data_IF_338767957769
#
_entry.id   IF_338767957769
#
_cell.length_a   1.000
_cell.length_b   1.000
_cell.length_c   1.000
_cell.angle_alpha   90.00
_cell.angle_beta   90.00
_cell.angle_gamma   90.00
#
_symmetry.space_group_name_H-M   'P 1'
#
loop_
_entity.id
_entity.type
_entity.pdbx_description
1 polymer ?
#
# COMPACT_ATOMS: atom_id res chain seq x y z
N UNK A 1 77.19 40.93 -51.20
CA UNK A 1 77.86 41.28 -50.30
C UNK A 1 77.09 42.07 -49.39
N UNK A 2 75.91 42.07 -48.25
CA UNK A 2 75.77 40.73 -47.66
C UNK A 2 75.01 40.62 -46.28
N UNK A 3 73.67 40.59 -46.43
CA UNK A 3 73.37 39.63 -45.86
C UNK A 3 73.68 40.31 -43.98
N UNK A 4 72.09 39.90 -43.50
CA UNK A 4 71.59 38.79 -42.50
C UNK A 4 70.34 39.81 -41.92
N UNK A 5 69.16 39.11 -42.14
CA UNK A 5 67.73 39.44 -41.48
C UNK A 5 67.83 38.68 -40.21
N UNK A 6 67.90 38.57 -39.20
CA UNK A 6 67.53 38.12 -38.12
C UNK A 6 65.84 37.26 -38.01
N UNK A 7 66.22 35.77 -38.15
CA UNK A 7 64.77 34.82 -38.15
C UNK A 7 65.01 34.56 -36.20
N UNK A 8 64.12 34.29 -35.79
CA UNK A 8 63.95 33.78 -34.29
C UNK A 8 62.65 32.89 -34.30
N UNK A 9 62.97 31.57 -33.95
CA UNK A 9 62.13 30.66 -34.35
C UNK A 9 60.53 30.54 -33.61
N UNK A 10 59.75 30.00 -34.55
CA UNK A 10 58.77 29.78 -34.12
C UNK A 10 57.95 28.60 -32.80
N UNK A 11 57.82 29.34 -31.69
CA UNK A 11 57.48 27.99 -30.51
C UNK A 11 55.98 27.42 -30.82
N UNK A 12 56.46 25.96 -31.40
CA UNK A 12 55.42 25.15 -31.56
C UNK A 12 54.82 24.46 -30.58
N UNK A 13 53.66 25.07 -30.22
CA UNK A 13 53.02 25.14 -29.02
C UNK A 13 52.07 23.57 -29.69
N UNK A 14 52.35 22.70 -28.63
CA UNK A 14 51.84 21.52 -28.88
C UNK A 14 50.00 21.81 -28.93
N UNK A 15 49.63 21.26 -30.18
CA UNK A 15 47.89 20.94 -30.47
C UNK A 15 47.59 20.14 -29.25
N UNK A 16 46.94 20.82 -28.01
CA UNK A 16 45.85 20.19 -27.56
C UNK A 16 45.00 19.38 -28.05
N UNK A 17 45.07 17.98 -28.41
CA UNK A 17 44.26 16.99 -29.52
C UNK A 17 43.17 17.10 -28.35
N UNK A 18 42.26 18.28 -29.00
CA UNK A 18 40.54 18.26 -28.63
C UNK A 18 39.87 17.25 -29.20
N UNK A 19 39.71 16.43 -27.65
CA UNK A 19 39.00 15.28 -27.82
C UNK A 19 37.39 15.57 -28.18
N UNK A 20 36.92 15.11 -29.07
CA UNK A 20 35.65 15.71 -29.26
C UNK A 20 34.51 15.65 -28.14
N UNK A 21 33.19 16.17 -27.69
CA UNK A 21 32.68 16.04 -26.74
C UNK A 21 31.99 14.79 -26.55
N UNK A 22 32.97 13.80 -25.48
CA UNK A 22 32.32 12.75 -24.70
C UNK A 22 30.61 12.59 -24.93
N UNK A 23 30.35 11.64 -25.83
CA UNK A 23 28.72 11.94 -25.96
C UNK A 23 28.41 11.01 -24.54
N UNK A 24 27.64 12.32 -23.67
CA UNK A 24 26.92 12.26 -22.80
C UNK A 24 26.32 11.03 -22.34
N UNK A 25 25.21 10.26 -23.38
CA UNK A 25 24.58 9.41 -23.50
C UNK A 25 25.37 8.22 -23.23
N UNK A 26 26.44 7.90 -23.72
CA UNK A 26 27.18 6.90 -23.65
C UNK A 26 27.53 6.86 -22.26
N UNK A 27 28.13 7.78 -21.95
CA UNK A 27 28.95 8.02 -20.39
C UNK A 27 27.43 7.45 -19.29
N UNK A 28 26.46 7.93 -19.53
CA UNK A 28 25.55 7.59 -18.49
C UNK A 28 24.91 6.19 -18.59
N UNK A 29 25.11 5.55 -19.96
CA UNK A 29 25.07 3.97 -20.25
C UNK A 29 26.47 3.25 -19.62
N UNK A 30 26.99 3.91 -19.60
CA UNK A 30 28.16 3.35 -18.67
C UNK A 30 27.89 3.20 -16.94
N UNK A 31 27.48 4.42 -16.23
CA UNK A 31 27.13 4.16 -15.39
C UNK A 31 25.78 3.90 -14.47
N UNK A 32 24.98 2.89 -15.68
CA UNK A 32 23.95 2.58 -15.64
C UNK A 32 23.77 1.09 -16.45
N UNK A 33 24.63 0.43 -16.63
CA UNK A 33 24.64 -0.54 -17.46
C UNK A 33 24.30 -1.69 -17.28
N UNK A 34 24.13 -2.14 -15.91
CA UNK A 34 23.78 -3.05 -15.12
C UNK A 34 22.50 -3.24 -15.22
N UNK A 35 21.36 -1.63 -15.24
CA UNK A 35 19.82 -1.98 -15.53
C UNK A 35 19.75 -1.96 -16.94
N UNK A 36 20.40 -1.34 -18.30
CA UNK A 36 20.36 -1.02 -18.60
C UNK A 36 20.25 -2.54 -19.91
N UNK A 37 21.39 -3.13 -19.25
CA UNK A 37 21.18 -4.69 -19.99
C UNK A 37 19.89 -5.76 -19.55
N UNK A 38 19.41 -5.73 -17.92
CA UNK A 38 18.47 -6.00 -17.73
C UNK A 38 16.90 -5.61 -17.93
N UNK A 39 16.82 -4.48 -18.08
CA UNK A 39 16.00 -4.24 -18.76
C UNK A 39 15.13 -4.59 -19.56
N UNK A 40 13.61 -5.07 -20.16
CA UNK A 40 12.70 -5.89 -20.97
C UNK A 40 12.16 -4.53 -21.46
N UNK A 41 11.71 -3.65 -21.23
CA UNK A 41 11.38 -2.37 -21.76
C UNK A 41 11.62 -0.97 -21.96
N UNK A 42 11.48 0.07 -22.21
CA UNK A 42 12.23 0.97 -21.69
C UNK A 42 11.16 1.89 -20.68
N UNK A 43 10.54 1.37 -19.48
CA UNK A 43 9.75 2.11 -18.96
C UNK A 43 10.71 1.45 -17.70
N UNK A 44 11.09 0.53 -17.64
CA UNK A 44 12.35 -0.23 -16.64
C UNK A 44 13.43 0.93 -16.94
N UNK A 45 14.13 1.15 -17.77
CA UNK A 45 15.07 1.74 -17.85
C UNK A 45 14.67 3.38 -17.31
N UNK A 46 13.30 4.07 -17.76
CA UNK A 46 13.02 5.23 -17.01
C UNK A 46 12.96 5.40 -15.60
N UNK A 47 12.32 4.26 -15.12
CA UNK A 47 12.63 4.18 -13.71
C UNK A 47 13.00 3.80 -12.65
N UNK A 48 14.17 3.23 -13.40
CA UNK A 48 15.53 3.18 -12.49
C UNK A 48 16.33 4.42 -13.06
N UNK A 49 16.26 5.37 -13.99
CA UNK A 49 17.09 6.45 -14.16
C UNK A 49 16.22 7.83 -12.75
N UNK A 50 15.00 7.28 -12.82
CA UNK A 50 14.49 8.18 -11.61
C UNK A 50 14.81 7.78 -10.56
N UNK A 51 15.09 6.93 -10.38
CA UNK A 51 15.65 6.08 -8.71
C UNK A 51 16.96 6.41 -8.58
N UNK A 52 17.75 6.55 -9.53
CA UNK A 52 19.19 7.24 -9.60
C UNK A 52 18.83 8.31 -9.67
N UNK A 53 17.96 9.20 -9.45
CA UNK A 53 18.14 10.99 -9.42
C UNK A 53 17.68 11.83 -10.48
N UNK A 54 17.60 10.82 -12.06
CA UNK A 54 17.84 11.69 -13.11
C UNK A 54 16.11 12.31 -13.43
N UNK A 55 16.10 13.65 -13.51
CA UNK A 55 15.28 13.98 -13.89
C UNK A 55 14.68 14.64 -15.31
N UNK A 56 13.62 14.84 -15.80
CA UNK A 56 13.54 15.70 -16.97
C UNK A 56 13.97 16.53 -17.11
N UNK A 57 14.18 17.69 -16.51
CA UNK A 57 15.86 18.55 -16.42
C UNK A 57 16.63 17.84 -16.28
N UNK A 58 17.13 17.06 -15.97
CA UNK A 58 18.68 15.93 -15.94
C UNK A 58 18.44 15.76 -17.77
N UNK A 59 17.66 15.01 -17.63
CA UNK A 59 17.05 14.45 -19.29
C UNK A 59 17.71 14.91 -20.49
N UNK A 60 17.39 16.86 -20.06
CA UNK A 60 17.30 18.08 -20.98
C UNK A 60 18.90 18.15 -21.50
N UNK A 61 19.96 17.90 -20.37
CA UNK A 61 21.76 17.96 -20.27
C UNK A 61 21.61 16.93 -21.78
N UNK A 62 21.33 16.20 -21.75
CA UNK A 62 21.82 14.63 -22.87
C UNK A 62 20.76 15.03 -23.61
N UNK A 63 20.29 16.11 -24.06
CA UNK A 63 19.83 16.46 -25.16
C UNK A 63 18.42 15.61 -25.71
N UNK A 64 17.86 15.32 -24.97
CA UNK A 64 16.41 14.55 -24.49
C UNK A 64 15.27 15.37 -24.15
N UNK A 65 14.09 15.64 -24.20
CA UNK A 65 13.10 16.24 -23.77
C UNK A 65 12.75 16.15 -22.45
N UNK A 66 12.62 15.00 -22.30
CA UNK A 66 12.29 14.53 -21.26
C UNK A 66 12.98 12.45 -20.65
N UNK A 67 12.76 11.88 -19.34
CA UNK A 67 13.05 10.80 -19.16
C UNK A 67 12.84 9.88 -19.86
N UNK A 68 11.31 9.30 -20.27
CA UNK A 68 11.49 8.67 -21.36
C UNK A 68 11.93 8.67 -22.52
N UNK A 69 11.74 9.50 -23.27
CA UNK A 69 12.68 9.69 -24.40
C UNK A 69 13.96 9.89 -24.22
N UNK A 70 14.76 9.57 -23.41
CA UNK A 70 16.14 9.45 -22.98
C UNK A 70 16.50 7.91 -22.79
N UNK A 71 15.70 7.20 -22.23
CA UNK A 71 15.45 5.51 -21.43
C UNK A 71 14.93 5.05 -22.68
N UNK A 72 14.22 5.39 -23.85
CA UNK A 72 13.92 5.26 -25.28
C UNK A 72 15.13 5.13 -26.19
N UNK A 73 15.43 6.04 -26.09
CA UNK A 73 17.45 6.11 -26.78
C UNK A 73 18.26 5.52 -25.95
N UNK A 74 18.63 5.07 -24.67
CA UNK A 74 19.19 3.87 -23.92
C UNK A 74 18.76 2.60 -24.78
N UNK A 75 17.71 2.70 -24.38
CA UNK A 75 16.96 0.90 -24.74
C UNK A 75 16.75 0.81 -25.87
N UNK A 76 16.66 1.68 -27.34
CA UNK A 76 17.46 1.44 -28.57
C UNK A 76 19.01 0.83 -28.97
N UNK A 77 20.10 1.47 -27.90
CA UNK A 77 21.33 1.63 -27.60
C UNK A 77 22.10 0.26 -27.18
N UNK A 78 21.06 -0.73 -26.51
CA UNK A 78 21.44 -1.81 -25.93
C UNK A 78 21.48 -2.54 -26.83
N UNK A 79 22.62 -3.74 -27.01
CA UNK A 79 22.70 -4.73 -28.02
C UNK A 79 21.82 -5.95 -27.45
N UNK A 80 20.74 -6.79 -28.08
CA UNK A 80 19.93 -7.05 -27.14
C UNK A 80 20.44 -8.64 -28.14
N UNK A 81 20.37 -10.07 -27.55
CA UNK A 81 20.65 -10.77 -28.03
C UNK A 81 20.00 -11.58 -29.14
N UNK A 82 18.85 -10.74 -29.12
CA UNK A 82 17.16 -11.48 -30.28
C UNK A 82 17.53 -10.87 -31.58
N UNK A 83 18.68 -10.05 -31.99
CA UNK A 83 18.54 -8.84 -33.20
C UNK A 83 20.53 -9.52 -33.89
N UNK A 84 20.36 -10.82 -33.57
CA UNK A 84 21.60 -12.02 -34.05
C UNK A 84 20.48 -13.19 -34.89
N UNK A 85 20.05 -12.45 -35.85
CA UNK A 85 19.81 -13.49 -36.78
C UNK A 85 19.31 -13.31 -37.76
N UNK A 86 20.07 -13.58 -39.11
CA UNK A 86 19.23 -13.37 -40.30
C UNK A 86 17.96 -14.68 -40.79
N UNK A 87 16.68 -14.26 -41.02
CA UNK A 87 16.01 -14.76 -41.53
C UNK A 87 14.72 -16.08 -40.45
N UNK A 88 14.69 -15.49 -39.77
CA UNK A 88 13.16 -16.79 -39.87
C UNK A 88 11.78 -15.67 -39.40
N UNK A 89 11.04 -15.89 -40.67
CA UNK A 89 9.51 -16.01 -41.02
C UNK A 89 9.13 -16.03 -39.38
N UNK A 90 8.58 -15.09 -38.52
CA UNK A 90 7.75 -15.50 -37.13
C UNK A 90 6.68 -16.69 -37.72
N UNK A 91 6.69 -17.56 -37.70
CA UNK A 91 5.74 -18.65 -37.69
C UNK A 91 5.13 -18.36 -35.88
N UNK A 92 3.93 -17.52 -36.12
CA UNK A 92 3.41 -17.29 -34.88
C UNK A 92 2.82 -18.69 -33.84
N UNK A 93 3.57 -18.94 -32.89
CA UNK A 93 3.77 -19.83 -32.09
C UNK A 93 2.06 -20.31 -31.15
N UNK A 94 1.87 -21.17 -31.38
CA UNK A 94 0.59 -21.56 -30.75
C UNK A 94 0.33 -20.58 -29.43
N UNK A 95 -0.99 -18.94 -29.56
CA UNK A 95 -1.25 -19.26 -28.21
C UNK A 95 -2.04 -20.44 -27.57
N UNK A 96 -1.55 -20.41 -26.10
CA UNK A 96 -2.28 -21.67 -25.43
C UNK A 96 -3.15 -20.79 -24.50
N UNK A 97 -4.38 -21.22 -25.54
CA UNK A 97 -5.87 -20.79 -25.41
C UNK A 97 -6.54 -21.84 -24.69
N UNK A 98 -6.34 -21.91 -23.41
CA UNK A 98 -7.55 -22.43 -22.88
C UNK A 98 -6.35 -22.92 -21.03
N UNK A 99 -6.91 -21.58 -20.36
CA UNK A 99 -6.71 -21.53 -18.86
C UNK A 99 -7.16 -20.96 -18.64
N UNK A 100 -8.51 -21.20 -17.88
CA UNK A 100 -9.76 -19.63 -17.63
C UNK A 100 -9.03 -18.25 -16.78
N UNK A 101 -10.07 -17.28 -17.70
CA UNK A 101 -9.40 -15.65 -17.53
C UNK A 101 -8.91 -15.55 -15.73
N UNK A 102 -7.98 -14.96 -16.14
CA UNK A 102 -6.85 -14.91 -14.57
C UNK A 102 -7.66 -13.75 -14.21
N UNK A 103 -8.61 -13.28 -14.75
CA UNK A 103 -9.15 -12.53 -13.54
C UNK A 103 -10.40 -12.85 -12.90
N UNK A 104 -10.86 -13.53 -13.41
CA UNK A 104 -12.11 -14.33 -12.74
C UNK A 104 -11.41 -15.54 -11.25
N UNK A 105 -10.18 -16.14 -11.43
CA UNK A 105 -9.54 -16.78 -10.83
C UNK A 105 -9.25 -15.86 -9.39
N UNK A 106 -9.11 -14.52 -9.50
CA UNK A 106 -8.54 -13.49 -8.36
C UNK A 106 -9.72 -12.91 -7.70
N UNK A 107 -10.51 -12.56 -8.65
CA UNK A 107 -11.69 -12.15 -8.24
C UNK A 107 -12.74 -13.20 -7.31
N UNK A 108 -12.66 -14.56 -7.37
CA UNK A 108 -13.15 -15.37 -6.95
C UNK A 108 -12.35 -15.88 -5.63
N UNK A 109 -11.36 -15.28 -5.39
CA UNK A 109 -9.97 -15.50 -4.00
C UNK A 109 -10.29 -14.34 -3.33
N UNK A 110 -10.41 -13.15 -3.98
CA UNK A 110 -10.49 -11.89 -3.02
C UNK A 110 -12.10 -12.18 -2.61
N UNK A 111 -13.21 -12.78 -2.70
CA UNK A 111 -14.50 -12.72 -2.03
C UNK A 111 -14.60 -13.94 -1.25
N UNK A 112 -13.63 -14.66 -1.08
CA UNK A 112 -12.79 -15.75 0.25
C UNK A 112 -13.13 -15.39 1.74
N UNK A 113 -12.33 -14.14 1.87
CA UNK A 113 -12.44 -13.45 3.41
C UNK A 113 -14.08 -13.44 3.70
N UNK A 114 -14.65 -12.70 2.94
CA UNK A 114 -16.01 -12.30 3.05
C UNK A 114 -16.86 -13.60 3.05
N UNK A 115 -16.99 -14.33 2.65
CA UNK A 115 -17.97 -15.54 2.22
C UNK A 115 -17.48 -16.08 3.70
N UNK A 116 -16.27 -16.55 4.23
CA UNK A 116 -15.79 -17.57 5.38
C UNK A 116 -16.05 -16.32 7.05
N UNK A 117 -16.34 -15.15 6.54
CA UNK A 117 -16.95 -13.90 7.67
C UNK A 117 -18.01 -14.49 7.99
N UNK A 118 -19.12 -14.15 6.98
CA UNK A 118 -20.62 -14.93 7.38
C UNK A 118 -20.34 -15.93 7.12
N UNK A 119 -19.70 -16.62 7.20
CA UNK A 119 -20.50 -18.43 7.29
C UNK A 119 -20.25 -18.21 8.93
N UNK A 120 -19.13 -18.55 9.20
CA UNK A 120 -18.81 -18.28 10.73
C UNK A 120 -19.72 -17.43 11.39
N UNK A 121 -20.10 -16.29 11.19
CA UNK A 121 -21.24 -15.45 12.08
C UNK A 121 -22.62 -16.51 11.88
N UNK A 122 -22.93 -16.90 10.95
CA UNK A 122 -24.01 -17.72 10.39
C UNK A 122 -24.10 -18.47 11.33
N UNK A 123 -23.26 -19.78 11.53
CA UNK A 123 -22.40 -20.66 12.33
C UNK A 123 -22.42 -20.55 13.73
N UNK A 124 -22.05 -19.28 14.44
CA UNK A 124 -22.48 -19.02 15.63
C UNK A 124 -23.63 -17.90 16.07
N UNK A 125 -24.28 -17.92 15.09
CA UNK A 125 -26.10 -17.53 15.42
C UNK A 125 -27.35 -19.12 15.45
N UNK A 126 -26.82 -20.14 14.50
CA UNK A 126 -27.46 -20.84 14.77
C UNK A 126 -26.54 -22.22 16.22
N UNK A 127 -25.26 -21.94 16.79
CA UNK A 127 -24.77 -22.00 17.66
C UNK A 127 -25.64 -20.82 18.71
N UNK A 128 -26.69 -20.40 18.78
CA UNK A 128 -27.24 -19.56 19.83
C UNK A 128 -27.58 -20.26 20.84
N UNK A 129 -28.57 -21.87 21.26
CA UNK A 129 -28.92 -22.75 22.08
C UNK A 129 -27.52 -23.43 22.78
N UNK A 130 -26.54 -23.64 22.20
CA UNK A 130 -25.04 -24.46 22.79
C UNK A 130 -24.26 -23.99 23.71
N UNK A 131 -23.68 -24.83 24.02
CA UNK A 131 -22.76 -24.59 25.45
C UNK A 131 -21.59 -23.59 24.72
N UNK A 132 -21.15 -22.70 26.02
CA UNK A 132 -20.21 -21.56 25.67
C UNK A 132 -18.78 -22.18 25.10
N UNK A 133 -18.40 -23.60 25.57
CA UNK A 133 -17.29 -24.40 24.65
C UNK A 133 -17.27 -24.18 23.16
N UNK A 134 -18.34 -24.61 22.80
CA UNK A 134 -19.09 -24.54 21.21
C UNK A 134 -18.87 -23.58 20.51
N UNK A 135 -19.05 -22.53 21.20
CA UNK A 135 -19.72 -21.38 20.81
C UNK A 135 -18.17 -21.01 20.51
N UNK A 136 -17.06 -20.77 21.55
CA UNK A 136 -15.78 -20.50 21.06
C UNK A 136 -14.42 -21.54 20.16
N UNK A 137 -14.99 -22.93 20.17
CA UNK A 137 -14.32 -23.42 18.92
C UNK A 137 -14.92 -23.30 17.63
N UNK A 138 -16.33 -22.57 17.52
CA UNK A 138 -16.80 -22.23 16.63
C UNK A 138 -16.32 -20.43 16.10
N UNK A 139 -16.12 -19.69 17.36
CA UNK A 139 -14.74 -18.44 17.01
C UNK A 139 -13.70 -18.66 16.74
N UNK A 140 -13.08 -20.01 17.26
CA UNK A 140 -11.76 -19.63 16.86
C UNK A 140 -11.51 -20.69 15.33
N UNK A 141 -12.19 -21.48 15.11
CA UNK A 141 -12.27 -21.98 13.45
C UNK A 141 -12.41 -20.64 12.43
N UNK A 142 -13.79 -20.14 12.72
CA UNK A 142 -13.89 -19.11 11.87
C UNK A 142 -13.03 -17.95 11.93
N UNK A 143 -11.84 -17.44 12.93
CA UNK A 143 -10.68 -16.49 12.93
C UNK A 143 -9.52 -17.29 12.24
N UNK A 144 -9.16 -18.41 12.37
CA UNK A 144 -8.41 -19.09 11.83
C UNK A 144 -8.72 -19.07 10.16
N UNK A 145 -9.74 -19.78 10.28
CA UNK A 145 -10.58 -19.63 8.63
C UNK A 145 -10.58 -18.18 7.95
N UNK A 146 -10.51 -17.28 8.78
CA UNK A 146 -10.55 -15.82 7.83
C UNK A 146 -9.04 -15.36 7.78
N UNK A 147 -8.03 -15.85 8.98
CA UNK A 147 -6.93 -15.59 8.41
C UNK A 147 -5.96 -16.27 7.34
N UNK A 148 -6.81 -18.01 7.44
CA UNK A 148 -6.14 -18.51 6.05
C UNK A 148 -6.48 -17.33 4.83
N UNK A 149 -7.86 -17.69 4.32
CA UNK A 149 -8.25 -16.76 3.30
C UNK A 149 -7.57 -15.67 3.05
N UNK A 150 -7.56 -14.58 4.26
CA UNK A 150 -7.42 -13.25 3.72
C UNK A 150 -5.50 -13.59 3.19
N UNK A 151 -4.38 -14.73 4.08
CA UNK A 151 -3.33 -14.89 3.81
C UNK A 151 -3.35 -15.64 2.36
N UNK A 152 -4.53 -16.01 2.23
CA UNK A 152 -4.24 -16.90 0.21
C UNK A 152 -5.04 -15.50 -0.57
N UNK A 153 -5.41 -14.33 0.27
CA UNK A 153 -6.17 -13.12 -0.83
C UNK A 153 -4.92 -12.58 -0.82
N UNK A 154 -3.89 -12.29 -0.09
CA UNK A 154 -3.52 -11.17 -0.16
C UNK A 154 -1.80 -11.31 -0.73
N UNK A 155 -1.64 -12.96 -0.63
CA UNK A 155 -0.38 -13.33 -1.33
C UNK A 155 -0.48 -13.89 -2.45
N UNK A 156 -1.58 -13.74 -3.59
CA UNK A 156 -1.50 -14.62 -4.74
C UNK A 156 -2.33 -13.55 -5.58
N UNK A 157 -2.81 -12.35 -5.47
CA UNK A 157 -3.23 -10.78 -5.61
C UNK A 157 -2.48 -9.68 -5.97
N UNK A 158 -2.95 -8.58 -6.41
CA UNK A 158 -2.27 -7.44 -6.63
C UNK A 158 -1.86 -6.82 -5.55
N UNK A 159 -2.10 -6.68 -4.46
CA UNK A 159 -1.95 -6.92 -2.97
C UNK A 159 -0.65 -7.88 -2.56
N UNK A 160 0.04 -8.77 -3.19
CA UNK A 160 0.82 -9.45 -2.88
C UNK A 160 2.48 -8.32 -2.54
N UNK A 161 2.85 -8.59 -1.01
CA UNK A 161 3.97 -8.27 -0.38
C UNK A 161 4.85 -9.28 -0.59
N UNK A 162 6.33 -9.28 -0.62
CA UNK A 162 7.28 -10.00 -0.66
C UNK A 162 8.17 -9.74 0.30
N UNK A 163 8.25 -10.29 1.67
CA UNK A 163 9.50 -10.85 2.59
C UNK A 163 8.81 -10.82 3.85
N UNK A 164 9.75 -10.54 4.72
CA UNK A 164 10.02 -10.95 6.39
C UNK A 164 9.39 -9.78 7.06
N UNK A 165 9.25 -8.45 6.63
CA UNK A 165 8.02 -7.33 7.04
C UNK A 165 7.02 -7.52 7.55
N UNK A 166 6.35 -8.73 7.01
CA UNK A 166 4.88 -8.88 7.40
C UNK A 166 4.67 -9.75 9.15
N UNK A 167 5.55 -10.28 9.32
CA UNK A 167 5.26 -10.62 11.02
C UNK A 167 5.00 -8.91 11.50
N UNK A 168 6.06 -8.26 12.11
CA UNK A 168 5.60 -7.00 13.12
C UNK A 168 4.68 -6.04 12.58
N UNK A 169 3.93 -6.25 11.02
CA UNK A 169 2.95 -5.47 10.59
C UNK A 169 1.83 -6.49 11.68
N UNK A 170 1.61 -7.51 11.20
CA UNK A 170 0.41 -8.40 11.81
C UNK A 170 0.34 -7.83 13.32
N UNK A 171 1.36 -7.74 14.05
CA UNK A 171 1.27 -7.51 15.47
C UNK A 171 0.59 -6.29 15.71
N UNK A 172 0.83 -4.79 14.88
CA UNK A 172 0.15 -4.02 14.76
C UNK A 172 -1.25 -4.12 14.54
N UNK A 173 -1.54 -4.72 13.43
CA UNK A 173 -2.76 -4.69 13.16
C UNK A 173 -3.08 -5.33 13.73
N UNK A 174 -3.06 -6.67 14.41
CA UNK A 174 -3.72 -7.08 15.44
C UNK A 174 -4.25 -5.98 16.92
N UNK A 175 -3.52 -5.23 16.99
CA UNK A 175 -3.95 -4.76 17.99
C UNK A 175 -4.59 -3.52 17.94
N UNK A 176 -4.55 -2.88 16.53
CA UNK A 176 -5.68 -2.08 16.23
C UNK A 176 -6.97 -2.98 15.67
N UNK A 177 -7.16 -3.59 15.51
CA UNK A 177 -8.23 -4.91 15.53
C UNK A 177 -8.97 -4.63 17.13
N UNK A 178 -8.32 -5.20 17.55
CA UNK A 178 -8.54 -5.04 19.46
C UNK A 178 -8.83 -3.80 19.84
N UNK A 179 -8.53 -2.68 19.54
CA UNK A 179 -8.76 -1.80 20.03
C UNK A 179 -9.67 -1.14 19.55
N UNK A 180 -10.01 -1.43 18.20
CA UNK A 180 -11.35 -1.12 17.40
C UNK A 180 -12.25 -1.82 17.97
N UNK A 181 -12.36 -2.90 18.36
CA UNK A 181 -13.52 -3.70 18.76
C UNK A 181 -13.99 -3.81 20.21
N UNK A 182 -12.31 -3.33 21.11
CA UNK A 182 -12.69 -3.23 22.52
C UNK A 182 -12.92 -2.20 23.62
N UNK A 183 -12.37 -1.19 22.14
CA UNK A 183 -12.13 0.47 23.01
C UNK A 183 -11.19 0.68 24.26
N UNK A 184 -11.88 1.28 24.94
CA UNK A 184 -11.48 1.41 26.54
C UNK A 184 -11.59 0.15 27.32
N UNK A 185 -12.60 -0.43 26.88
CA UNK A 185 -12.93 -1.72 27.45
C UNK A 185 -11.56 -3.01 27.52
N UNK A 186 -10.47 -2.73 26.45
CA UNK A 186 -9.90 -3.55 26.11
C UNK A 186 -8.75 -3.64 27.55
N UNK A 187 -8.53 -2.74 28.56
CA UNK A 187 -7.85 -3.20 29.69
C UNK A 187 -8.68 -4.28 30.55
N UNK A 188 -9.86 -4.10 30.90
CA UNK A 188 -10.62 -5.09 31.54
C UNK A 188 -10.85 -6.24 30.70
N UNK A 189 -10.74 -6.32 29.49
CA UNK A 189 -10.69 -8.01 28.98
C UNK A 189 -9.38 -8.43 28.99
N UNK A 190 -8.28 -8.01 29.21
CA UNK A 190 -6.95 -8.30 29.24
C UNK A 190 -6.52 -8.41 30.69
N UNK A 191 -7.30 -7.93 31.74
CA UNK A 191 -7.04 -8.26 32.92
C UNK A 191 -8.41 -9.21 33.64
N UNK A 192 -9.59 -9.58 33.07
CA UNK A 192 -10.28 -10.40 33.52
C UNK A 192 -10.01 -11.93 32.91
N UNK A 193 -8.71 -12.18 32.17
CA UNK A 193 -8.33 -13.36 31.80
C UNK A 193 -7.38 -14.25 32.86
N UNK A 194 -7.81 -13.65 34.25
CA UNK A 194 -6.72 -14.64 35.40
C UNK A 194 -7.21 -14.73 36.64
N UNK A 195 -8.54 -14.09 37.00
CA UNK A 195 -9.22 -14.00 37.86
C UNK A 195 -11.26 -15.00 37.83
N UNK A 196 -11.89 -14.72 36.93
CA UNK A 196 -12.96 -14.86 36.96
C UNK A 196 -13.47 -15.86 36.06
N UNK A 197 -14.00 -16.77 35.85
CA UNK A 197 -14.60 -17.48 34.38
C UNK A 197 -15.78 -16.59 33.94
N UNK A 198 -16.28 -15.71 34.37
CA UNK A 198 -17.63 -15.16 33.52
C UNK A 198 -17.08 -14.38 32.24
N UNK A 199 -17.44 -15.23 31.35
CA UNK A 199 -17.03 -14.46 30.24
C UNK A 199 -17.21 -13.01 30.13
N UNK A 200 -16.55 -11.97 30.28
CA UNK A 200 -17.24 -10.14 29.86
C UNK A 200 -18.18 -10.65 28.54
N UNK A 201 -19.11 -10.96 28.77
CA UNK A 201 -20.25 -10.55 28.05
C UNK A 201 -20.62 -9.05 27.39
N UNK A 202 -19.55 -8.59 26.45
CA UNK A 202 -19.38 -7.74 25.57
C UNK A 202 -20.44 -8.48 24.06
N UNK A 203 -21.74 -8.54 24.25
CA UNK A 203 -22.15 -9.37 22.64
C UNK A 203 -21.38 -9.21 21.70
N UNK A 204 -20.81 -10.63 21.40
CA UNK A 204 -19.99 -11.25 20.31
C UNK A 204 -20.39 -10.52 19.05
N UNK A 205 -21.78 -10.02 18.84
CA UNK A 205 -22.28 -9.65 17.94
C UNK A 205 -22.60 -7.86 17.49
N UNK A 206 -22.26 -7.48 18.35
CA UNK A 206 -22.06 -5.83 18.41
C UNK A 206 -20.43 -5.44 17.92
N UNK A 207 -19.43 -6.13 17.99
CA UNK A 207 -18.03 -6.53 17.78
C UNK A 207 -17.79 -7.31 16.35
N UNK A 208 -18.80 -8.09 16.30
CA UNK A 208 -19.31 -8.66 14.61
C UNK A 208 -19.50 -7.85 13.55
N UNK A 209 -20.18 -6.76 13.76
CA UNK A 209 -20.46 -6.01 12.53
C UNK A 209 -19.06 -5.31 12.04
N UNK A 210 -17.84 -4.19 13.01
CA UNK A 210 -16.55 -3.97 12.38
C UNK A 210 -15.71 -5.51 11.31
N UNK A 211 -15.29 -6.12 12.13
CA UNK A 211 -14.82 -7.45 11.76
C UNK A 211 -15.68 -7.86 10.35
N UNK A 212 -16.99 -7.76 10.48
CA UNK A 212 -17.65 -8.36 8.44
C UNK A 212 -17.15 -7.31 8.03
N UNK A 213 -17.25 -5.86 8.21
CA UNK A 213 -16.79 -5.11 7.00
C UNK A 213 -15.93 -5.11 6.58
N UNK A 214 -14.91 -5.12 7.50
CA UNK A 214 -13.41 -5.20 6.96
C UNK A 214 -12.90 -6.70 6.29
N UNK A 215 -13.83 -7.93 6.64
CA UNK A 215 -13.38 -8.93 5.77
C UNK A 215 -13.84 -8.66 4.57
N UNK A 216 -14.72 -8.05 4.11
CA UNK A 216 -15.55 -8.14 3.00
C UNK A 216 -15.15 -6.77 2.36
N UNK A 217 -14.31 -5.93 2.74
CA UNK A 217 -13.52 -4.90 2.32
C UNK A 217 -12.44 -5.26 1.23
N UNK A 218 -11.84 -6.55 1.94
CA UNK A 218 -10.85 -7.02 0.90
C UNK A 218 -11.03 -6.71 -0.77
N UNK A 219 -12.71 -7.18 -1.16
CA UNK A 219 -12.75 -7.57 -2.51
C UNK A 219 -12.61 -5.92 -2.95
N UNK A 220 -13.27 -4.89 -2.64
CA UNK A 220 -13.06 -3.19 -3.13
C UNK A 220 -11.54 -2.64 -3.14
N UNK A 221 -11.13 -2.75 -2.02
CA UNK A 221 -9.37 -2.77 -1.77
C UNK A 221 -8.56 -3.30 -2.90
N UNK A 222 -8.66 -4.84 -3.45
CA UNK A 222 -8.35 -5.32 -3.91
C UNK A 222 -8.07 -5.37 -6.19
N UNK A 223 -9.41 -4.68 -5.87
CA UNK A 223 -10.16 -4.05 -7.09
C UNK A 223 -9.40 -2.64 -7.32
N UNK A 224 -9.52 -1.97 -6.27
CA UNK A 224 -8.99 -0.16 -6.19
C UNK A 224 -7.58 -0.94 -6.89
N UNK A 225 -7.19 -1.51 -6.36
CA UNK A 225 -5.15 -1.62 -6.30
C UNK A 225 -5.03 -2.41 -7.75
N UNK A 226 -6.07 -3.19 -8.26
CA UNK A 226 -5.70 -3.35 -9.61
C UNK A 226 -5.92 -2.64 -10.50
N UNK A 227 -7.23 -1.57 -10.49
CA UNK A 227 -7.44 -0.40 -11.21
C UNK A 227 -6.39 0.22 -11.38
N UNK A 228 -5.94 1.08 -9.51
CA UNK A 228 -4.54 1.82 -9.92
C UNK A 228 -3.56 1.22 -10.74
N UNK A 229 -3.15 -0.54 -10.66
CA UNK A 229 -2.14 -0.58 -11.43
C UNK A 229 -2.11 -0.90 -13.15
N UNK A 230 -3.76 -1.06 -13.34
CA UNK A 230 -3.74 -0.89 -14.54
C UNK A 230 -3.99 0.64 -15.21
N UNK A 231 -4.42 1.91 -14.66
CA UNK A 231 -4.88 2.76 -15.06
C UNK A 231 -2.86 3.82 -14.80
N UNK A 232 -2.13 3.18 -13.83
CA UNK A 232 -0.70 3.57 -13.50
C UNK A 232 0.14 2.87 -15.70
N UNK A 233 0.06 1.97 -15.71
CA UNK A 233 0.63 1.55 -16.65
C UNK A 233 0.09 2.44 -17.83
N UNK A 234 -1.22 2.76 -18.00
CA UNK A 234 -1.96 3.31 -19.60
C UNK A 234 -1.61 4.82 -19.33
N UNK A 235 -1.29 5.04 -17.78
CA UNK A 235 -0.36 6.72 -18.12
C UNK A 235 0.36 6.93 -18.16
N UNK A 236 1.15 5.88 -17.86
CA UNK A 236 2.95 5.67 -18.27
C UNK A 236 2.90 5.91 -20.10
N UNK A 237 2.35 5.09 -20.63
CA UNK A 237 2.74 4.73 -22.02
C UNK A 237 1.84 6.12 -22.25
N UNK A 238 1.29 6.83 -21.99
CA UNK A 238 0.42 8.13 -22.70
C UNK A 238 1.36 9.30 -22.35
N UNK A 239 1.71 9.25 -21.06
CA UNK A 239 2.61 10.54 -20.51
C UNK A 239 3.89 10.54 -21.37
N UNK A 240 4.34 11.80 -21.64
CA UNK A 240 5.66 12.27 -22.35
C UNK A 240 6.52 12.95 -20.80
N UNK A 241 6.38 12.66 -20.20
CA UNK A 241 7.14 13.20 -18.92
C UNK A 241 6.91 12.83 -17.61
N UNK A 242 7.47 12.70 -16.23
CA UNK A 242 7.74 12.50 -14.70
C UNK A 242 6.26 13.83 -14.72
N UNK A 243 6.48 15.31 -14.71
CA UNK A 243 5.90 15.82 -14.01
C UNK A 243 4.26 15.79 -15.01
N UNK A 244 3.75 15.47 -16.29
CA UNK A 244 2.60 14.93 -16.46
C UNK A 244 1.52 13.77 -16.26
N UNK A 245 3.07 12.73 -15.80
CA UNK A 245 2.46 11.55 -14.88
C UNK A 245 1.87 11.76 -13.73
N UNK A 246 2.91 12.38 -12.82
CA UNK A 246 2.16 12.97 -11.13
C UNK A 246 1.13 13.48 -11.42
N UNK A 247 1.14 14.20 -12.25
CA UNK A 247 -0.55 15.18 -12.47
C UNK A 247 -1.79 14.19 -12.54
N UNK A 248 -1.37 13.26 -13.67
CA UNK A 248 -2.60 12.67 -13.79
C UNK A 248 -2.58 11.41 -13.03
N UNK A 249 -1.82 10.93 -12.15
CA UNK A 249 -2.17 9.94 -11.02
C UNK A 249 -2.17 10.43 -9.86
N UNK A 250 -2.01 11.21 -9.31
CA UNK A 250 -2.44 11.96 -8.10
C UNK A 250 -4.29 12.01 -7.87
N UNK A 251 -5.21 12.43 -9.24
CA UNK A 251 -6.37 12.61 -9.03
C UNK A 251 -7.06 11.24 -9.06
N UNK A 252 -6.64 10.19 -9.69
CA UNK A 252 -6.54 8.48 -9.89
C UNK A 252 -6.84 8.01 -8.48
N UNK A 253 -5.58 8.10 -7.86
CA UNK A 253 -5.37 7.65 -6.47
C UNK A 253 -6.48 7.96 -5.94
N UNK A 254 -6.60 9.37 -5.42
CA UNK A 254 -7.82 10.16 -4.51
C UNK A 254 -8.99 9.90 -4.80
N UNK A 255 -9.86 9.67 -6.43
CA UNK A 255 -10.46 8.75 -6.36
C UNK A 255 -10.96 7.18 -6.24
N UNK A 256 -9.83 6.79 -6.58
CA UNK A 256 -10.39 5.38 -6.27
C UNK A 256 -10.04 4.66 -4.71
N UNK A 257 -9.16 6.22 -4.17
CA UNK A 257 -9.43 6.01 -2.68
C UNK A 257 -10.98 6.15 -1.76
N UNK A 258 -11.67 7.65 -2.39
CA UNK A 258 -13.14 7.80 -1.90
C UNK A 258 -13.94 7.02 -2.36
N UNK A 259 -13.68 6.06 -3.40
CA UNK A 259 -14.20 4.96 -3.95
C UNK A 259 -14.25 3.71 -2.95
N UNK A 260 -13.37 3.44 -2.60
CA UNK A 260 -13.16 2.57 -1.47
C UNK A 260 -13.74 3.05 -0.18
N UNK A 261 -13.00 4.11 0.24
CA UNK A 261 -14.27 5.04 1.36
C UNK A 261 -15.66 4.65 1.62
N UNK A 262 -16.09 4.84 0.46
CA UNK A 262 -17.88 4.91 -0.25
C UNK A 262 -17.92 3.96 0.07
N UNK A 263 -17.23 2.45 -0.77
CA UNK A 263 -17.64 1.43 -0.15
C UNK A 263 -17.88 0.56 0.59
N UNK A 264 -16.33 0.78 1.73
CA UNK A 264 -16.51 0.24 2.96
C UNK A 264 -17.86 1.08 3.80
N UNK A 265 -17.41 2.24 3.77
CA UNK A 265 -19.28 2.69 5.03
C UNK A 265 -20.12 2.09 3.94
N UNK A 266 -20.92 1.81 2.96
CA UNK A 266 -21.75 1.14 2.87
C UNK A 266 -21.87 -0.77 3.15
N UNK A 267 -20.78 -1.08 2.99
CA UNK A 267 -20.39 -2.46 3.78
C UNK A 267 -20.85 -2.33 5.32
N UNK A 268 -19.90 -1.16 6.11
CA UNK A 268 -20.49 -1.47 7.28
C UNK A 268 -22.06 -1.33 7.97
N UNK A 269 -22.49 -0.02 7.19
CA UNK A 269 -23.65 0.45 7.27
C UNK A 269 -24.81 -1.05 7.08
N UNK A 270 -24.08 -1.89 5.56
CA UNK A 270 -25.40 -2.94 5.45
C UNK A 270 -24.64 -3.72 6.67
N UNK A 271 -23.18 -4.12 7.09
CA UNK A 271 -23.27 -4.98 8.28
C UNK A 271 -23.87 -4.69 9.43
N UNK A 272 -24.22 -3.22 9.95
CA UNK A 272 -25.15 -2.72 10.64
C UNK A 272 -26.91 -3.43 10.47
N UNK A 273 -26.85 -2.91 9.54
CA UNK A 273 -28.63 -3.64 9.13
C UNK A 273 -28.59 -4.93 9.06
N UNK A 274 -27.87 -5.97 8.73
CA UNK A 274 -27.97 -6.83 8.57
C UNK A 274 -27.54 -7.76 10.22
N UNK A 275 -26.53 -7.01 10.83
CA UNK A 275 -26.61 -7.53 11.98
C UNK A 275 -27.21 -7.24 13.51
N UNK A 276 -27.92 -5.98 13.10
CA UNK A 276 -28.88 -5.38 14.08
C UNK A 276 -28.13 -4.58 15.04
N UNK A 277 -27.23 -3.83 14.56
CA UNK A 277 -25.93 -2.82 15.15
C UNK A 277 -27.29 -1.86 15.30
N UNK A 278 -26.27 -1.06 16.65
CA UNK A 278 -27.08 -0.40 16.88
C UNK A 278 -26.50 1.09 16.52
N UNK A 279 -27.37 1.77 15.74
CA UNK A 279 -27.09 3.00 15.34
C UNK A 279 -26.53 4.47 16.01
N UNK A 280 -25.20 4.93 15.72
CA UNK A 280 -24.73 5.66 16.72
C UNK A 280 -23.57 5.43 17.60
N UNK A 281 -23.54 4.10 17.23
CA UNK A 281 -22.24 3.36 18.48
C UNK A 281 -20.83 3.83 18.14
N UNK A 282 -20.37 4.93 17.39
CA UNK A 282 -18.90 5.63 16.75
C UNK A 282 -18.52 4.44 16.40
N UNK A 283 -18.25 2.79 16.41
CA UNK A 283 -17.58 2.24 15.28
C UNK A 283 -17.19 2.40 13.95
N UNK A 284 -18.43 2.93 13.52
CA UNK A 284 -18.28 2.86 11.70
C UNK A 284 -17.49 3.90 11.54
N UNK A 285 -17.29 4.88 12.02
CA UNK A 285 -15.78 6.05 11.87
C UNK A 285 -14.42 5.39 12.05
N UNK A 286 -14.40 4.49 13.11
CA UNK A 286 -13.11 3.79 13.80
C UNK A 286 -13.51 2.92 12.59
N UNK A 287 -14.53 1.87 11.60
CA UNK A 287 -14.09 1.09 10.85
C UNK A 287 -13.69 1.50 9.55
N UNK A 288 -14.16 2.81 8.84
CA UNK A 288 -14.07 3.13 7.92
C UNK A 288 -12.47 3.91 7.78
N UNK A 289 -11.97 4.76 9.19
CA UNK A 289 -10.61 5.02 9.49
C UNK A 289 -9.31 3.61 9.23
N UNK A 290 -9.48 2.52 9.86
CA UNK A 290 -8.97 1.76 9.96
C UNK A 290 -8.89 0.68 8.56
N UNK A 291 -9.62 0.82 7.82
CA UNK A 291 -10.05 0.02 6.67
C UNK A 291 -9.22 0.87 5.73
N UNK A 292 -9.19 2.14 5.90
CA UNK A 292 -8.26 3.26 5.17
C UNK A 292 -6.98 3.28 5.35
N UNK A 293 -6.69 3.05 6.51
CA UNK A 293 -5.28 2.80 7.15
C UNK A 293 -4.49 1.81 6.60
N UNK A 294 -5.58 0.61 6.32
CA UNK A 294 -5.06 -0.91 6.08
C UNK A 294 -4.51 -0.95 4.71
N UNK A 295 -5.39 -0.23 4.00
CA UNK A 295 -5.48 -0.30 2.31
C UNK A 295 -3.94 0.76 2.03
N UNK A 296 -4.57 2.15 2.51
CA UNK A 296 -2.78 2.29 2.22
C UNK A 296 -1.57 2.20 2.61
N UNK A 297 -1.77 1.89 3.86
CA UNK A 297 0.11 0.58 3.99
C UNK A 297 0.34 -0.52 3.54
N UNK A 298 -0.90 -1.16 2.77
CA UNK A 298 -0.63 -2.41 1.98
C UNK A 298 -0.21 -1.50 0.56
N UNK A 299 -0.77 -0.95 0.12
CA UNK A 299 -0.62 0.06 -1.29
C UNK A 299 0.94 0.46 -1.16
N UNK A 300 1.16 0.89 0.04
CA UNK A 300 2.52 1.72 -0.16
C UNK A 300 3.70 0.28 0.20
N UNK A 301 3.25 -0.71 0.89
CA UNK A 301 4.12 -1.73 1.09
C UNK A 301 4.22 -2.95 -0.36
N UNK A 302 3.21 -2.82 -1.36
CA UNK A 302 3.08 -3.43 -2.25
C UNK A 302 3.66 -2.36 -3.51
N UNK A 303 4.38 -1.38 -3.63
CA UNK A 303 5.53 -0.54 -4.35
C UNK A 303 6.33 0.00 -3.80
N UNK A 304 7.17 -1.12 -2.40
CA UNK A 304 8.21 -0.79 -1.89
C UNK A 304 8.53 0.19 -0.94
N UNK A 305 7.76 0.69 -0.14
CA UNK A 305 7.35 1.52 0.57
C UNK A 305 7.04 1.06 2.29
N UNK A 306 7.72 -0.18 2.42
CA UNK A 306 7.40 -0.76 4.04
C UNK A 306 7.07 -0.07 5.06
N UNK A 307 8.38 0.43 5.20
CA UNK A 307 8.87 1.66 6.35
C UNK A 307 7.57 2.55 6.48
N UNK A 308 7.31 3.48 5.28
CA UNK A 308 6.74 3.90 5.85
C UNK A 308 4.89 3.95 6.09
N UNK A 309 4.63 2.51 5.64
CA UNK A 309 3.58 1.91 5.39
C UNK A 309 3.74 1.36 6.98
N UNK A 310 4.79 0.99 7.53
CA UNK A 310 5.05 0.88 9.39
C UNK A 310 4.64 2.00 10.17
N UNK A 311 5.24 3.05 9.77
CA UNK A 311 5.36 4.34 10.56
C UNK A 311 3.81 4.36 11.12
N UNK A 312 3.02 4.77 9.69
CA UNK A 312 1.46 4.76 9.83
C UNK A 312 1.00 3.93 10.76
N UNK A 313 1.06 2.70 10.46
CA UNK A 313 0.49 1.71 11.66
C UNK A 313 1.11 1.86 13.35
N UNK A 314 2.47 2.09 13.16
CA UNK A 314 2.74 2.14 14.66
C UNK A 314 2.38 3.44 15.42
N UNK A 315 1.73 4.59 14.34
CA UNK A 315 1.39 6.04 15.29
C UNK A 315 0.26 5.75 15.59
N UNK A 316 -0.44 4.95 14.50
CA UNK A 316 -1.79 4.88 15.17
C UNK A 316 -2.24 4.32 16.75
N UNK A 317 -1.08 3.19 16.64
CA UNK A 317 -0.92 2.62 17.59
C UNK A 317 -0.25 3.63 18.80
N UNK A 318 0.02 3.69 18.49
CA UNK A 318 1.09 4.78 19.82
C UNK A 318 0.19 5.67 20.16
N UNK A 319 -1.03 6.25 19.36
CA UNK A 319 -2.00 7.02 20.26
C UNK A 319 -2.86 6.40 20.68
N UNK A 320 -3.37 5.40 20.64
CA UNK A 320 -4.29 4.04 21.05
C UNK A 320 -3.74 3.81 22.66
N UNK A 321 -2.12 3.49 22.61
CA UNK A 321 -1.47 3.17 23.76
C UNK A 321 -1.55 4.46 24.61
N UNK A 322 -1.41 5.71 24.23
CA UNK A 322 -1.27 7.04 25.09
C UNK A 322 -2.73 7.19 25.61
N UNK A 323 -4.00 7.28 24.23
CA UNK A 323 -5.24 7.23 25.13
C UNK A 323 -5.38 6.31 26.54
N UNK A 324 -4.83 4.84 26.45
CA UNK A 324 -4.72 3.85 27.05
C UNK A 324 -4.39 4.39 28.65
N UNK A 325 -3.11 5.02 28.49
CA UNK A 325 -2.60 5.32 29.53
C UNK A 325 -2.99 6.49 30.29
N UNK A 326 -3.10 7.30 29.63
CA UNK A 326 -4.30 8.64 30.03
C UNK A 326 -5.03 8.09 30.55
N UNK A 327 -6.27 6.77 30.14
CA UNK A 327 -6.99 6.64 31.03
C UNK A 327 -6.89 5.60 31.94
N UNK A 328 -5.77 4.85 32.05
CA UNK A 328 -5.30 4.44 33.35
C UNK A 328 -4.73 5.49 34.61
N UNK A 329 -3.94 6.56 34.10
CA UNK A 329 -3.71 7.28 35.01
C UNK A 329 -4.97 8.27 35.60
N UNK A 330 -6.22 8.45 35.44
CA UNK A 330 -7.55 9.00 35.63
C UNK A 330 -7.55 8.02 36.80
N UNK A 331 -7.14 6.98 36.86
CA UNK A 331 -7.72 5.66 38.02
C UNK A 331 -7.22 5.78 39.16
N UNK A 332 -5.81 6.62 39.22
CA UNK A 332 -4.82 6.68 40.20
C UNK A 332 -5.28 8.26 41.22
N UNK A 333 -5.88 8.24 42.28
CA UNK A 333 -6.12 9.42 42.75
C UNK A 333 -5.63 10.73 42.92
N UNK A 334 -5.57 11.88 42.48
CA UNK A 334 -4.80 13.10 42.28
C UNK A 334 -4.13 13.28 40.66
N UNK A 335 -4.53 12.19 39.56
CA UNK A 335 -4.27 12.35 38.22
C UNK A 335 -5.50 11.77 37.77
N UNK A 336 -6.88 12.25 38.23
CA UNK A 336 -8.24 12.44 37.65
C UNK A 336 -8.13 12.89 36.21
N UNK A 337 -7.96 14.47 36.06
CA UNK A 337 -7.52 15.19 35.07
C UNK A 337 -7.21 14.64 33.45
N UNK A 338 -6.05 13.82 33.91
CA UNK A 338 -5.58 13.32 32.78
C UNK A 338 -6.03 12.53 32.21
N UNK A 339 -7.70 11.72 32.40
CA UNK A 339 -8.59 10.98 31.67
C UNK A 339 -9.55 11.86 30.96
N UNK A 340 -9.73 12.72 31.20
CA UNK A 340 -10.57 14.63 30.34
C UNK A 340 -10.64 14.02 29.68
N UNK A 341 -9.62 14.34 28.79
CA UNK A 341 -9.20 14.45 27.21
C UNK A 341 -10.22 13.45 26.24
N UNK A 342 -9.73 11.81 27.52
CA UNK A 342 -9.93 10.89 26.62
C UNK A 342 -11.56 10.17 26.84
N UNK A 343 -12.16 10.68 27.81
CA UNK A 343 -13.51 10.76 28.48
C UNK A 343 -14.42 11.92 27.32
N UNK A 344 -14.10 12.99 27.36
CA UNK A 344 -14.56 13.80 26.74
C UNK A 344 -14.84 13.52 25.49
N UNK A 345 -13.49 12.92 24.51
CA UNK A 345 -13.50 12.17 23.17
C UNK A 345 -15.08 11.06 23.08
N UNK A 346 -14.74 10.54 24.24
CA UNK A 346 -15.45 8.81 24.79
C UNK A 346 -17.04 9.28 24.67
N UNK A 347 -17.38 10.78 25.44
CA UNK A 347 -18.73 10.87 25.37
C UNK A 347 -19.28 12.02 24.24
N UNK A 348 -18.38 12.41 23.61
CA UNK A 348 -18.78 13.62 22.16
C UNK A 348 -19.18 12.32 21.04
N UNK A 349 -18.19 10.79 20.86
CA UNK A 349 -18.00 10.36 19.87
C UNK A 349 -18.27 8.86 19.87
N UNK A 350 -18.65 8.11 21.18
CA UNK A 350 -18.79 7.02 21.42
C UNK A 350 -17.60 6.12 21.68
N UNK A 351 -17.47 4.99 21.54
CA UNK A 351 -16.72 3.74 21.98
C UNK A 351 -15.76 3.98 20.66
N UNK A 352 -15.80 4.33 19.60
CA UNK A 352 -14.94 4.06 18.53
C UNK A 352 -14.59 5.67 18.22
N UNK A 353 -14.65 6.84 19.09
CA UNK A 353 -14.01 7.87 18.58
C UNK A 353 -12.38 8.17 18.94
N UNK A 354 -11.85 7.60 19.72
CA UNK A 354 -10.03 7.27 19.66
C UNK A 354 -9.56 6.38 18.57
N UNK A 355 -10.27 5.06 18.27
CA UNK A 355 -9.71 4.73 17.06
C UNK A 355 -9.92 5.36 15.74
N UNK A 356 -11.20 5.77 15.78
CA UNK A 356 -11.47 6.71 14.06
C UNK A 356 -10.65 8.01 14.37
N UNK A 357 -9.88 8.65 15.14
CA UNK A 357 -8.72 9.94 14.91
C UNK A 357 -7.62 8.93 14.89
N UNK A 358 -7.48 8.22 15.43
CA UNK A 358 -6.11 7.41 15.24
C UNK A 358 -5.87 6.85 14.30
N UNK A 359 -6.47 6.64 13.60
CA UNK A 359 -6.60 5.74 12.09
C UNK A 359 -7.01 6.70 11.62
N UNK A 360 -7.82 8.07 11.53
CA UNK A 360 -7.86 8.51 10.78
C UNK A 360 -7.04 9.53 10.20
N UNK A 361 -6.36 10.25 11.45
CA UNK A 361 -5.13 11.04 11.46
C UNK A 361 -3.51 10.52 10.50
N UNK A 362 -3.30 9.05 10.76
CA UNK A 362 -2.56 8.12 10.30
C UNK A 362 -2.49 8.01 8.94
N UNK A 363 -3.89 7.29 8.78
CA UNK A 363 -4.69 7.49 7.02
C UNK A 363 -3.91 9.03 6.17
N UNK A 364 -4.59 9.74 7.11
CA UNK A 364 -4.27 11.06 6.63
C UNK A 364 -3.09 11.23 5.87
N UNK A 365 -2.19 11.28 6.63
CA UNK A 365 -0.80 11.01 6.66
C UNK A 365 0.19 10.18 5.59
N UNK A 366 -0.45 9.11 5.92
CA UNK A 366 -0.12 8.19 4.55
C UNK A 366 -0.95 8.60 3.15
N UNK A 367 -1.77 8.64 2.89
CA UNK A 367 -2.38 9.13 1.91
C UNK A 367 -1.61 10.40 1.21
N UNK A 368 -1.52 11.47 1.84
CA UNK A 368 -0.69 12.89 1.50
C UNK A 368 0.90 11.90 1.04
N UNK A 369 1.97 10.94 2.02
CA UNK A 369 2.56 10.87 1.34
C UNK A 369 2.45 9.45 0.28
N UNK A 370 1.20 8.54 0.11
CA UNK A 370 1.16 8.01 -0.82
C UNK A 370 1.44 9.01 -2.15
N UNK A 371 0.22 10.10 -2.23
CA UNK A 371 -0.08 11.18 -3.40
C UNK A 371 1.18 11.25 -4.06
N UNK A 372 2.37 11.89 -2.95
CA UNK A 372 3.81 12.02 -3.50
C UNK A 372 4.56 10.96 -3.83
N UNK A 373 4.53 9.82 -3.02
CA UNK A 373 5.42 8.60 -3.79
C UNK A 373 4.66 7.96 -4.87
N UNK A 374 3.61 7.74 -4.94
CA UNK A 374 2.84 7.16 -5.95
C UNK A 374 3.07 7.65 -7.47
N UNK A 375 3.08 8.27 -7.38
CA UNK A 375 3.29 9.54 -8.34
C UNK A 375 4.88 9.50 -9.29
N UNK A 376 5.62 8.74 -8.91
CA UNK A 376 6.87 8.53 -9.14
C UNK A 376 6.95 7.42 -9.67
N UNK A 377 7.90 7.26 -11.40
CA UNK A 377 7.58 6.22 -11.74
C UNK A 377 8.05 5.25 -11.55
N UNK A 378 9.01 5.59 -11.27
CA UNK A 378 9.80 4.24 -10.15
C UNK A 378 9.21 3.34 -9.08
N UNK A 379 7.84 3.70 -8.88
CA UNK A 379 6.52 2.92 -7.86
C UNK A 379 5.99 1.71 -8.53
N UNK A 380 6.30 1.87 -9.93
CA UNK A 380 5.45 1.34 -10.81
C UNK A 380 6.18 0.00 -11.78
N UNK A 381 7.21 -0.38 -11.91
CA UNK A 381 8.32 -1.02 -12.35
C UNK A 381 8.53 -2.21 -11.12
#
# INVERSE_FOLDING_TARGET
>A
MSDTGTTSPGTTRPARRAGGPADPVKTLMHSHRELCERAVDPLEIAAGLEAHGVTDRAAARFRHRDVFSLAEELYARVPRATDSGPDTTVAAAPHPSRAGDPRAGWALRTLLPGAVCAAALLALRYAGGTGAGIRLAIGAAGAVALAVALTIALRRGPLRVEGHTARVSRLWVCWLLAYTLYGDGLPRVLHAGTGDGRPATTPLTDAATPLVALAFAVVPAAWCAHLLSVQARRRLTDSRGLAEFASRTRPVLLALFALYAGALTALALLAELVLGGRPGSGHLAATVALGSLLLLARLLTVHGFPKAAATGLVTACAVEAVALALAAAGRVPGLESAAVPVRALADAGGAGAVPALACGAAALGLLIHAAVTLSRASAHT
#
